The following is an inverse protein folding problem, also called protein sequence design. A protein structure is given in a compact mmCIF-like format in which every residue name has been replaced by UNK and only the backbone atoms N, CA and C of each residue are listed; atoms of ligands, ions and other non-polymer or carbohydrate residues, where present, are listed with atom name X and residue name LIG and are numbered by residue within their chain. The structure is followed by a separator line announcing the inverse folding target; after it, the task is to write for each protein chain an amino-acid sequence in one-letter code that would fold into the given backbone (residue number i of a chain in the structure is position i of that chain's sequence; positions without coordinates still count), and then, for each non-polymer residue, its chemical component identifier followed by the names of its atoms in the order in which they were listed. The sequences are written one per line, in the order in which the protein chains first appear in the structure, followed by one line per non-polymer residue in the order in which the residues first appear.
data_IF_254357395908
#
_entry.id   IF_254357395908
#
_cell.length_a   1.000
_cell.length_b   1.000
_cell.length_c   1.000
_cell.angle_alpha   90.00
_cell.angle_beta   90.00
_cell.angle_gamma   90.00
#
_symmetry.space_group_name_H-M   'P 1'
#
loop_
_entity.id
_entity.type
_entity.pdbx_description
1 polymer ?
#
# COMPACT_ATOMS: atom_id res chain seq x y z
N UNK A 1 -64.51 3.40 0.43
CA UNK A 1 -64.35 4.86 -0.24
C UNK A 1 -64.53 6.07 1.60
N UNK A 2 -63.43 6.46 2.21
CA UNK A 2 -63.51 7.54 2.98
C UNK A 2 -63.47 9.19 2.28
N UNK A 3 -64.38 9.88 3.01
CA UNK A 3 -64.85 11.42 2.52
C UNK A 3 -63.59 12.47 3.19
N UNK A 4 -63.71 13.51 2.31
CA UNK A 4 -62.18 14.28 2.75
C UNK A 4 -62.48 15.27 4.06
N UNK A 5 -61.38 15.48 4.68
CA UNK A 5 -61.84 16.73 5.72
C UNK A 5 -61.75 17.81 4.83
N UNK A 6 -62.39 18.73 5.13
CA UNK A 6 -62.28 20.24 5.15
C UNK A 6 -61.50 20.69 6.07
N UNK A 7 -60.75 21.92 6.16
CA UNK A 7 -60.12 22.26 7.42
C UNK A 7 -60.38 23.96 6.92
N UNK A 8 -60.84 24.64 7.58
CA UNK A 8 -61.12 26.46 7.80
C UNK A 8 -59.91 26.88 7.17
N UNK A 9 -60.60 28.23 6.52
CA UNK A 9 -60.03 29.65 5.79
C UNK A 9 -59.79 30.59 7.32
N UNK A 10 -58.32 30.77 6.91
CA UNK A 10 -58.44 31.71 8.50
C UNK A 10 -58.06 33.39 7.85
N UNK A 11 -59.12 33.90 7.19
CA UNK A 11 -58.61 35.33 7.55
C UNK A 11 -57.83 35.98 8.58
N UNK A 12 -56.83 36.84 8.00
CA UNK A 12 -56.02 37.78 8.81
C UNK A 12 -55.74 38.72 8.33
N UNK A 13 -56.24 39.81 8.92
CA UNK A 13 -56.12 41.42 8.30
C UNK A 13 -54.40 41.95 8.30
N UNK A 14 -55.17 42.89 7.71
CA UNK A 14 -53.95 43.54 6.92
C UNK A 14 -53.36 44.43 8.53
N UNK A 15 -51.98 44.58 8.24
CA UNK A 15 -51.07 45.88 9.19
C UNK A 15 -49.85 46.32 7.72
N UNK A 16 -49.76 47.48 8.09
CA UNK A 16 -49.27 48.25 7.63
C UNK A 16 -47.94 48.44 6.67
N UNK A 17 -47.33 49.11 5.89
CA UNK A 17 -46.23 48.86 5.22
C UNK A 17 -45.64 50.08 6.05
N UNK A 18 -44.63 49.75 6.48
CA UNK A 18 -43.66 49.94 7.66
C UNK A 18 -42.28 50.24 6.84
N UNK A 19 -42.05 51.03 6.48
CA UNK A 19 -40.57 51.35 5.31
C UNK A 19 -39.69 51.46 6.69
N UNK A 20 -38.81 50.25 6.43
CA UNK A 20 -37.55 50.28 7.60
C UNK A 20 -36.38 50.92 6.33
N UNK A 21 -35.66 51.44 7.29
CA UNK A 21 -34.47 51.81 6.57
C UNK A 21 -33.39 51.29 6.26
N UNK A 22 -32.62 51.33 4.88
CA UNK A 22 -31.85 51.11 4.29
C UNK A 22 -30.62 51.22 4.91
N UNK A 23 -30.61 50.04 6.32
CA UNK A 23 -29.01 49.69 6.65
C UNK A 23 -28.54 48.57 6.02
N UNK A 24 -28.03 48.99 4.71
CA UNK A 24 -27.04 48.26 3.87
C UNK A 24 -26.14 47.45 5.42
N UNK A 25 -26.47 46.71 6.45
CA UNK A 25 -25.07 45.49 7.11
C UNK A 25 -24.78 44.75 5.98
N UNK A 26 -23.82 45.07 6.15
CA UNK A 26 -22.81 43.90 6.00
C UNK A 26 -22.77 42.83 6.24
N UNK A 27 -23.46 41.80 6.35
CA UNK A 27 -23.21 40.47 6.85
C UNK A 27 -21.97 40.28 6.70
N UNK A 28 -21.58 39.70 7.78
CA UNK A 28 -19.97 39.17 8.29
C UNK A 28 -20.04 38.20 7.38
N UNK A 29 -19.33 38.21 6.44
CA UNK A 29 -19.03 36.84 5.51
C UNK A 29 -18.58 35.99 6.77
N UNK A 30 -18.45 35.95 7.81
CA UNK A 30 -18.00 34.65 8.88
C UNK A 30 -19.46 34.16 9.37
N UNK A 31 -20.70 35.11 9.44
CA UNK A 31 -21.96 34.75 9.85
C UNK A 31 -22.49 33.54 8.95
N UNK A 32 -22.33 34.06 7.47
CA UNK A 32 -22.42 32.17 6.43
C UNK A 32 -21.73 31.63 6.49
N UNK A 33 -20.67 31.57 6.60
CA UNK A 33 -19.67 30.73 6.57
C UNK A 33 -20.14 29.33 7.70
N UNK A 34 -20.45 30.16 9.54
CA UNK A 34 -20.36 29.39 10.35
C UNK A 34 -21.45 28.85 10.17
N UNK A 35 -22.76 29.02 9.14
CA UNK A 35 -23.78 28.66 9.11
C UNK A 35 -24.09 27.02 8.02
N UNK A 36 -22.81 27.19 7.13
CA UNK A 36 -22.59 26.25 6.23
C UNK A 36 -22.39 25.28 6.83
N UNK A 37 -20.76 25.40 7.51
CA UNK A 37 -20.26 24.46 8.61
C UNK A 37 -20.93 23.71 9.18
N UNK A 38 -22.16 24.50 9.87
CA UNK A 38 -22.96 23.74 11.08
C UNK A 38 -23.45 22.47 10.36
N UNK A 39 -24.45 23.32 8.95
CA UNK A 39 -25.71 22.21 8.77
C UNK A 39 -24.13 20.94 7.86
N UNK A 40 -23.45 20.97 7.38
CA UNK A 40 -22.22 20.21 6.96
C UNK A 40 -22.40 19.25 7.97
N UNK A 41 -21.78 19.29 9.18
CA UNK A 41 -21.33 18.84 10.27
C UNK A 41 -22.94 17.99 10.89
N UNK A 42 -23.90 18.87 10.24
CA UNK A 42 -25.32 18.29 10.45
C UNK A 42 -25.67 16.73 9.56
N UNK A 43 -25.15 17.18 8.56
CA UNK A 43 -25.71 15.78 7.14
C UNK A 43 -24.31 14.83 7.89
N UNK A 44 -23.01 14.85 8.27
CA UNK A 44 -22.20 14.01 7.94
C UNK A 44 -22.29 12.93 9.10
N UNK A 45 -23.01 13.73 10.53
CA UNK A 45 -23.82 13.23 11.79
C UNK A 45 -24.85 12.37 11.21
N UNK A 46 -25.68 13.04 10.64
CA UNK A 46 -26.89 11.88 10.39
C UNK A 46 -26.61 10.70 9.11
N UNK A 47 -25.75 10.99 8.01
CA UNK A 47 -25.22 9.87 7.42
C UNK A 47 -24.55 8.76 8.30
N UNK A 48 -23.56 9.09 9.39
CA UNK A 48 -23.47 7.98 10.41
C UNK A 48 -24.06 6.98 10.79
N UNK A 49 -25.28 7.68 11.70
CA UNK A 49 -26.19 7.21 12.61
C UNK A 49 -26.99 6.30 11.05
N UNK A 50 -27.14 6.85 9.98
CA UNK A 50 -28.07 5.77 9.49
C UNK A 50 -27.20 4.43 8.44
N UNK A 51 -26.26 4.97 8.49
CA UNK A 51 -24.93 3.81 8.31
C UNK A 51 -24.65 2.52 9.42
N UNK A 52 -24.99 3.49 10.38
CA UNK A 52 -25.35 2.58 12.09
C UNK A 52 -26.73 1.51 12.08
N UNK A 53 -27.39 1.74 11.69
CA UNK A 53 -29.26 1.22 11.25
C UNK A 53 -28.76 0.32 10.47
N UNK A 54 -28.00 0.75 9.17
CA UNK A 54 -28.50 -0.35 7.78
C UNK A 54 -27.22 -1.11 8.13
N UNK A 55 -26.69 -0.97 8.39
CA UNK A 55 -25.22 -2.02 8.55
C UNK A 55 -24.91 -2.70 10.01
N UNK A 56 -25.48 -2.10 10.92
CA UNK A 56 -25.25 -2.75 12.10
C UNK A 56 -26.69 -3.84 12.71
N UNK A 57 -27.26 -3.72 11.89
CA UNK A 57 -28.53 -4.19 12.56
C UNK A 57 -28.90 -5.43 11.91
N UNK A 58 -29.34 -6.84 12.33
CA UNK A 58 -29.32 -8.38 11.85
C UNK A 58 -30.16 -8.54 10.92
N UNK A 59 -31.08 -7.73 10.48
CA UNK A 59 -32.36 -7.70 9.99
C UNK A 59 -32.12 -6.98 8.54
N UNK A 60 -33.15 -6.84 7.82
CA UNK A 60 -33.46 -6.15 6.38
C UNK A 60 -34.01 -4.75 6.81
N UNK A 61 -33.09 -3.79 7.12
CA UNK A 61 -33.39 -2.09 7.10
C UNK A 61 -34.98 -1.67 6.28
N UNK A 62 -35.36 -1.36 7.28
CA UNK A 62 -36.54 -0.26 6.57
C UNK A 62 -36.19 0.56 5.09
N UNK A 63 -36.85 0.34 4.33
CA UNK A 63 -36.46 1.09 2.67
C UNK A 63 -36.67 2.49 2.87
N UNK A 64 -36.90 3.06 3.79
CA UNK A 64 -37.43 4.87 4.34
C UNK A 64 -35.78 5.09 4.90
N UNK A 65 -35.37 3.83 5.39
CA UNK A 65 -34.21 4.36 5.81
C UNK A 65 -32.95 4.18 5.08
N UNK A 66 -32.89 3.21 4.03
CA UNK A 66 -32.07 3.41 2.87
C UNK A 66 -32.21 4.59 1.98
N UNK A 67 -33.97 4.47 1.76
CA UNK A 67 -34.13 5.98 0.93
C UNK A 67 -33.12 7.47 1.30
N UNK A 68 -33.36 7.44 3.09
CA UNK A 68 -32.86 8.56 3.84
C UNK A 68 -31.36 8.94 3.40
N UNK A 69 -30.59 7.43 3.45
CA UNK A 69 -29.17 7.44 3.43
C UNK A 69 -28.97 7.81 1.88
N UNK A 70 -29.31 6.86 1.44
CA UNK A 70 -29.27 7.74 -0.24
C UNK A 70 -29.48 9.07 -0.83
N UNK A 71 -29.95 9.75 -0.08
CA UNK A 71 -30.58 11.17 -0.13
C UNK A 71 -29.46 12.10 0.77
N UNK A 72 -29.13 11.64 1.90
CA UNK A 72 -27.99 12.45 2.59
C UNK A 72 -26.57 12.07 1.79
N UNK A 73 -26.24 10.81 1.59
CA UNK A 73 -25.02 10.92 0.52
C UNK A 73 -25.03 11.73 -0.66
N UNK A 74 -26.37 11.76 -1.33
CA UNK A 74 -26.32 12.44 -2.62
C UNK A 74 -26.51 14.34 -2.30
N UNK A 75 -26.66 14.18 -1.24
CA UNK A 75 -26.47 16.30 -0.79
C UNK A 75 -24.96 16.30 -0.34
N UNK A 76 -24.44 15.45 0.46
CA UNK A 76 -22.86 15.54 0.46
C UNK A 76 -22.09 15.45 -0.63
N UNK A 77 -22.60 14.38 -1.63
CA UNK A 77 -21.68 14.66 -2.78
C UNK A 77 -21.78 15.72 -3.52
N UNK A 78 -23.11 15.99 -3.63
CA UNK A 78 -23.24 17.54 -4.73
C UNK A 78 -22.02 18.63 -3.88
N UNK A 79 -22.13 18.64 -2.56
CA UNK A 79 -21.28 19.76 -2.02
C UNK A 79 -19.83 19.44 -2.53
N UNK A 80 -19.16 18.58 -2.08
CA UNK A 80 -18.23 18.13 -2.50
C UNK A 80 -17.55 18.63 -4.25
N UNK A 81 -18.89 18.47 -4.79
CA UNK A 81 -18.14 19.11 -6.47
C UNK A 81 -18.39 20.38 -6.66
N UNK A 82 -18.88 21.04 -5.75
CA UNK A 82 -18.81 21.91 -5.71
C UNK A 82 -17.99 23.35 -4.99
N UNK A 83 -17.28 23.32 -4.54
CA UNK A 83 -16.16 24.02 -3.74
C UNK A 83 -14.87 23.61 -4.56
N UNK A 84 -14.58 22.88 -5.64
CA UNK A 84 -13.90 22.69 -6.60
C UNK A 84 -14.08 23.66 -8.28
N UNK A 85 -15.23 24.22 -8.40
CA UNK A 85 -15.45 24.80 -9.89
C UNK A 85 -15.89 26.42 -9.28
N UNK A 86 -15.30 26.92 -8.64
CA UNK A 86 -15.58 28.39 -8.16
C UNK A 86 -14.23 29.02 -8.27
N UNK A 87 -13.03 28.35 -8.01
CA UNK A 87 -11.51 28.75 -8.53
C UNK A 87 -10.90 29.23 -9.87
N UNK A 88 -11.67 28.54 -11.10
CA UNK A 88 -11.79 28.83 -12.11
C UNK A 88 -11.73 29.79 -12.85
N UNK A 89 -11.98 31.00 -12.56
CA UNK A 89 -12.45 32.14 -13.12
C UNK A 89 -11.93 33.50 -12.99
N UNK A 90 -10.73 33.29 -13.41
CA UNK A 90 -10.13 34.93 -13.51
C UNK A 90 -8.80 34.95 -13.58
N UNK A 91 -8.47 33.93 -14.73
CA UNK A 91 -6.61 34.09 -15.39
C UNK A 91 -6.94 34.46 -16.70
N UNK A 92 -7.73 35.39 -17.18
CA UNK A 92 -7.58 35.70 -18.80
C UNK A 92 -6.74 37.10 -19.27
N UNK A 93 -5.67 37.70 -18.43
CA UNK A 93 -5.13 38.36 -19.31
C UNK A 93 -3.85 38.98 -19.23
N UNK A 94 -3.10 38.44 -20.56
CA UNK A 94 -1.70 39.06 -21.07
C UNK A 94 -0.62 37.76 -21.04
N UNK A 95 -0.64 37.19 -22.27
CA UNK A 95 0.66 37.72 -22.71
C UNK A 95 0.58 36.99 -23.93
N UNK A 96 1.08 37.57 -24.94
CA UNK A 96 1.14 36.88 -26.48
C UNK A 96 2.81 36.77 -25.60
N UNK A 97 3.92 36.07 -26.32
CA UNK A 97 4.96 36.41 -26.50
C UNK A 97 5.78 34.73 -27.46
N UNK A 98 5.98 34.48 -28.65
CA UNK A 98 7.27 33.93 -29.08
C UNK A 98 8.58 33.32 -28.29
N UNK A 99 8.41 32.21 -28.76
CA UNK A 99 9.51 31.67 -29.68
C UNK A 99 9.99 30.17 -29.48
N UNK A 100 10.19 30.01 -31.03
CA UNK A 100 11.34 28.74 -31.06
C UNK A 100 12.77 28.88 -30.46
N UNK A 101 12.75 27.56 -29.96
CA UNK A 101 14.10 27.75 -29.42
C UNK A 101 14.76 26.21 -29.00
N UNK A 102 14.82 25.07 -30.22
CA UNK A 102 16.02 23.83 -29.85
C UNK A 102 17.12 24.26 -29.60
N UNK A 103 17.70 23.51 -28.61
CA UNK A 103 19.58 23.31 -28.61
C UNK A 103 19.53 21.97 -29.10
N UNK A 104 19.98 21.29 -29.86
CA UNK A 104 21.04 20.46 -30.17
C UNK A 104 21.80 20.04 -28.78
N UNK A 105 22.45 18.99 -28.41
CA UNK A 105 23.00 19.00 -27.35
C UNK A 105 24.00 17.21 -27.70
N UNK A 106 24.65 17.69 -28.50
CA UNK A 106 26.07 16.96 -28.65
C UNK A 106 26.74 15.69 -27.28
N UNK A 107 27.27 14.91 -27.93
CA UNK A 107 28.10 14.17 -27.73
C UNK A 107 29.19 14.13 -26.87
N UNK A 108 29.30 13.15 -25.59
CA UNK A 108 30.56 13.39 -24.95
C UNK A 108 31.20 11.76 -24.12
N UNK A 109 31.41 11.07 -25.51
CA UNK A 109 32.35 10.27 -25.41
C UNK A 109 33.39 10.47 -24.39
N UNK A 110 33.95 9.67 -22.82
CA UNK A 110 35.26 9.60 -22.70
C UNK A 110 35.26 8.23 -21.56
N UNK A 111 35.40 7.30 -22.14
CA UNK A 111 36.26 6.66 -21.11
C UNK A 111 37.94 6.53 -21.93
N UNK A 112 38.65 5.89 -20.95
CA UNK A 112 38.91 5.40 -19.59
C UNK A 112 40.47 5.79 -19.14
N UNK A 113 40.53 6.05 -18.27
CA UNK A 113 41.96 6.14 -17.26
C UNK A 113 42.15 4.68 -16.29
N UNK A 114 43.33 3.84 -16.86
CA UNK A 114 43.58 2.37 -15.66
C UNK A 114 44.72 3.43 -14.93
N UNK A 115 44.75 2.62 -13.74
CA UNK A 115 46.24 2.28 -12.90
C UNK A 115 46.60 3.08 -11.94
N UNK A 116 46.36 3.14 -10.88
CA UNK A 116 47.62 2.85 -9.38
C UNK A 116 47.49 1.56 -8.48
N UNK A 117 48.09 0.89 -8.66
CA UNK A 117 49.00 -0.03 -7.46
C UNK A 117 50.08 1.21 -6.81
N UNK A 118 49.29 0.84 -5.34
CA UNK A 118 50.61 0.72 -4.30
C UNK A 118 50.45 0.17 -3.18
N UNK A 119 51.02 -1.08 -3.32
CA UNK A 119 51.54 -1.90 -2.19
C UNK A 119 52.35 -1.30 -1.40
N UNK A 120 52.05 -1.00 -0.35
CA UNK A 120 53.37 -1.43 1.21
C UNK A 120 53.41 -2.15 2.24
N UNK A 121 53.87 -3.05 2.03
CA UNK A 121 54.14 -4.07 3.00
C UNK A 121 55.48 -3.72 3.89
N UNK A 122 55.10 -4.56 5.15
CA UNK A 122 56.36 -4.69 6.24
C UNK A 122 56.20 -3.72 7.49
N UNK A 123 56.90 -4.62 8.45
CA UNK A 123 57.42 -4.59 9.74
C UNK A 123 56.99 -3.51 10.71
N UNK A 124 57.35 -4.30 12.12
CA UNK A 124 58.63 -5.25 12.99
C UNK A 124 58.46 -5.33 14.08
N UNK A 125 58.11 -5.85 14.94
CA UNK A 125 59.09 -6.11 15.97
C UNK A 125 59.03 -5.34 17.25
N UNK A 126 58.95 -5.73 18.68
CA UNK A 126 58.73 -4.96 19.97
C UNK A 126 59.94 -4.73 19.75
N UNK A 127 60.28 -3.13 21.08
CA UNK A 127 60.81 -3.75 22.35
C UNK A 127 60.26 -3.81 23.39
N UNK A 128 61.23 -4.35 24.60
CA UNK A 128 61.06 -4.87 25.48
C UNK A 128 62.02 -3.62 27.21
N UNK A 129 61.46 -4.14 28.03
CA UNK A 129 61.85 -3.04 29.09
C UNK A 129 61.14 -1.57 29.72
N UNK A 130 60.62 -1.61 31.17
CA UNK A 130 61.31 -2.12 32.50
C UNK A 130 60.42 -1.83 33.47
N UNK A 131 60.47 -2.97 34.23
CA UNK A 131 60.08 -3.21 35.96
C UNK A 131 59.48 -1.72 36.71
N UNK A 132 58.37 -2.14 36.99
CA UNK A 132 58.18 -1.77 38.66
C UNK A 132 57.03 -2.51 39.17
N UNK A 133 58.61 -3.42 40.29
CA UNK A 133 58.10 -3.99 41.32
C UNK A 133 57.36 -3.05 42.52
N UNK A 134 55.84 -3.66 42.16
CA UNK A 134 55.45 -3.74 43.93
C UNK A 134 55.22 -4.85 44.41
N UNK A 135 55.25 -5.33 45.75
CA UNK A 135 54.81 -6.72 46.27
C UNK A 135 53.18 -5.91 46.81
N UNK A 136 52.31 -6.51 46.59
CA UNK A 136 51.11 -7.29 46.83
C UNK A 136 50.99 -8.52 46.66
N UNK A 137 51.28 -9.48 47.53
CA UNK A 137 51.17 -10.47 47.41
C UNK A 137 50.57 -11.12 48.70
N UNK A 138 48.78 -10.85 48.85
CA UNK A 138 47.99 -11.94 49.66
C UNK A 138 46.36 -11.40 49.74
N UNK A 139 45.67 -11.04 48.70
CA UNK A 139 44.06 -11.27 48.79
C UNK A 139 43.38 -11.49 47.51
N UNK A 140 43.97 -12.19 46.21
CA UNK A 140 42.91 -12.33 45.33
C UNK A 140 42.71 -13.61 44.39
N UNK A 141 43.11 -14.35 45.44
CA UNK A 141 42.36 -15.95 44.78
C UNK A 141 41.13 -16.68 44.80
N UNK A 142 39.84 -14.79 45.15
CA UNK A 142 38.97 -15.45 44.85
C UNK A 142 38.21 -14.42 43.93
N UNK A 143 38.69 -13.57 43.23
CA UNK A 143 38.27 -11.72 42.72
C UNK A 143 38.79 -12.24 41.06
N UNK A 144 38.91 -13.88 40.59
CA UNK A 144 38.80 -14.20 39.58
C UNK A 144 37.65 -14.90 38.74
N UNK A 145 36.85 -15.23 39.93
CA UNK A 145 35.31 -15.90 39.41
C UNK A 145 34.68 -15.00 39.35
N UNK A 146 34.76 -14.17 40.31
CA UNK A 146 33.59 -12.56 40.66
C UNK A 146 33.89 -12.10 39.32
N UNK A 147 35.02 -11.95 38.51
CA UNK A 147 35.10 -11.02 37.22
C UNK A 147 34.48 -11.63 36.10
N UNK A 148 34.78 -13.11 36.27
CA UNK A 148 34.14 -13.91 35.04
C UNK A 148 32.86 -13.98 34.81
N UNK A 149 31.88 -14.10 36.13
CA UNK A 149 30.77 -14.17 36.51
C UNK A 149 30.03 -13.01 35.77
N UNK A 150 30.34 -12.09 36.40
CA UNK A 150 30.13 -10.42 36.25
C UNK A 150 30.54 -10.53 34.37
N UNK A 151 31.36 -10.56 33.70
CA UNK A 151 31.69 -10.60 32.30
C UNK A 151 30.33 -11.60 31.79
N UNK A 152 29.79 -12.60 31.86
CA UNK A 152 29.07 -13.68 31.87
C UNK A 152 27.87 -13.36 32.09
N UNK A 153 27.31 -12.74 33.03
CA UNK A 153 26.05 -12.03 33.26
C UNK A 153 25.77 -10.73 32.61
N UNK A 154 26.98 -9.91 31.97
CA UNK A 154 26.73 -8.92 31.46
C UNK A 154 26.84 -9.30 29.82
N UNK A 155 27.18 -10.33 29.27
CA UNK A 155 27.02 -11.09 28.12
C UNK A 155 25.73 -11.52 27.97
N UNK A 156 25.63 -12.68 28.98
CA UNK A 156 23.68 -13.09 29.29
C UNK A 156 22.62 -11.75 29.08
N UNK A 157 23.24 -11.05 30.15
CA UNK A 157 22.06 -10.20 30.17
C UNK A 157 22.25 -8.70 28.97
N UNK A 158 23.39 -8.41 28.28
CA UNK A 158 23.20 -7.75 27.06
C UNK A 158 22.39 -8.50 26.01
N UNK A 159 22.26 -9.45 25.67
CA UNK A 159 21.79 -10.24 24.48
C UNK A 159 20.13 -10.11 25.43
N UNK A 160 19.70 -9.95 26.40
CA UNK A 160 18.48 -10.72 26.89
C UNK A 160 18.02 -8.86 26.91
N UNK A 161 18.76 -7.96 26.17
CA UNK A 161 18.12 -6.54 26.27
C UNK A 161 17.62 -5.73 24.92
N UNK A 162 18.77 -6.64 24.08
CA UNK A 162 18.91 -6.46 22.47
C UNK A 162 17.93 -7.11 21.80
N UNK A 163 17.06 -8.15 21.88
CA UNK A 163 15.87 -8.95 21.46
C UNK A 163 14.82 -8.55 21.04
N UNK A 164 14.44 -7.47 22.12
CA UNK A 164 12.97 -6.53 21.76
C UNK A 164 14.05 -5.79 20.81
N UNK A 165 14.82 -4.94 20.82
CA UNK A 165 15.04 -3.65 20.00
C UNK A 165 15.06 -3.93 18.59
N UNK A 166 15.51 -5.52 18.42
CA UNK A 166 15.63 -5.97 16.71
C UNK A 166 13.90 -6.38 16.44
N UNK A 167 13.14 -6.70 17.51
CA UNK A 167 11.89 -6.77 16.97
C UNK A 167 10.93 -5.76 16.65
N UNK A 168 11.44 -4.73 16.87
CA UNK A 168 10.67 -3.32 16.65
C UNK A 168 11.23 -2.67 15.42
N UNK A 169 13.01 -3.18 15.17
CA UNK A 169 13.45 -2.59 14.18
C UNK A 169 13.15 -3.33 12.61
N UNK A 170 12.68 -4.97 12.90
CA UNK A 170 12.60 -5.66 11.42
C UNK A 170 11.19 -5.29 11.10
N UNK A 171 11.26 -4.81 9.50
CA UNK A 171 10.34 -4.94 8.71
C UNK A 171 9.27 -5.63 9.13
N UNK A 172 7.75 -5.32 9.30
CA UNK A 172 6.38 -6.00 9.72
C UNK A 172 6.65 -7.42 8.23
N UNK A 173 6.71 -8.84 8.94
CA UNK A 173 6.25 -9.61 7.55
C UNK A 173 5.31 -10.53 7.49
N UNK A 174 4.82 -11.05 6.54
CA UNK A 174 3.39 -11.59 6.01
C UNK A 174 2.45 -10.62 6.80
N UNK A 175 1.57 -11.07 7.82
CA UNK A 175 0.39 -10.71 8.14
C UNK A 175 0.49 -9.27 8.73
N UNK A 176 2.02 -9.24 9.32
CA UNK A 176 2.26 -8.07 10.26
C UNK A 176 2.05 -6.73 9.40
N UNK A 177 2.14 -6.48 8.16
CA UNK A 177 1.85 -5.63 7.17
C UNK A 177 0.60 -5.00 7.35
N UNK A 178 -0.84 -5.89 8.00
CA UNK A 178 -1.92 -5.27 8.03
C UNK A 178 -1.74 -4.54 9.52
N UNK A 179 -1.16 -4.98 11.03
CA UNK A 179 -0.63 -3.83 12.17
C UNK A 179 -0.46 -2.63 11.80
N UNK A 180 0.15 -2.06 10.75
CA UNK A 180 1.39 -1.19 10.67
C UNK A 180 -0.20 -0.08 9.97
N UNK A 181 0.04 1.16 10.12
CA UNK A 181 -1.03 2.04 9.18
C UNK A 181 -0.11 1.77 8.09
N UNK A 182 -1.17 2.56 7.40
CA UNK A 182 -0.81 2.73 5.81
C UNK A 182 -0.23 4.05 6.11
N UNK A 183 1.33 3.94 5.25
CA UNK A 183 1.76 5.60 4.58
C UNK A 183 0.66 7.05 3.83
N UNK A 184 1.27 8.40 3.86
CA UNK A 184 0.59 8.62 2.89
C UNK A 184 0.40 8.23 1.27
N UNK A 185 1.82 8.26 1.02
CA UNK A 185 2.24 7.54 -0.64
C UNK A 185 1.06 6.29 -0.79
N UNK A 186 1.28 5.29 0.22
CA UNK A 186 0.28 4.04 0.40
C UNK A 186 -0.98 4.42 0.05
N UNK A 187 -1.61 5.24 0.63
CA UNK A 187 -3.34 5.74 0.81
C UNK A 187 -3.65 6.55 -0.80
N UNK A 188 -2.70 6.87 -1.53
CA UNK A 188 -2.62 7.52 -2.60
C UNK A 188 -2.69 6.62 -3.96
N UNK A 189 -1.96 5.37 -3.89
CA UNK A 189 -1.58 4.92 -4.39
C UNK A 189 -3.11 3.42 -4.61
N UNK A 190 -2.87 3.36 -3.17
CA UNK A 190 -4.26 2.76 -3.02
C UNK A 190 -5.40 3.05 -3.87
N UNK A 191 -5.99 4.71 -3.67
CA UNK A 191 -6.78 4.82 -4.33
C UNK A 191 -7.28 4.25 -5.88
N UNK A 192 -5.84 4.20 -6.98
CA UNK A 192 -6.00 3.39 -7.85
C UNK A 192 -6.65 1.94 -7.87
N UNK A 193 -5.83 1.62 -6.82
CA UNK A 193 -6.29 -0.10 -6.92
C UNK A 193 -7.73 -0.46 -6.59
N UNK A 194 -7.80 0.62 -5.22
CA UNK A 194 -9.76 0.27 -5.02
C UNK A 194 -10.34 0.75 -5.84
N UNK A 195 -10.35 1.94 -7.18
CA UNK A 195 -11.24 1.86 -8.39
C UNK A 195 -11.22 0.36 -9.39
N UNK A 196 -9.76 0.26 -9.11
CA UNK A 196 -9.48 -1.10 -10.32
C UNK A 196 -9.80 -2.32 -9.62
N UNK A 197 -9.99 -2.95 -8.32
CA UNK A 197 -10.43 -3.89 -8.08
C UNK A 197 -11.70 -3.72 -7.41
N UNK A 198 -12.44 -2.42 -7.18
CA UNK A 198 -13.58 -2.36 -6.63
C UNK A 198 -13.77 -2.81 -5.87
N UNK A 199 -13.00 -2.42 -4.89
CA UNK A 199 -13.27 -2.64 -3.11
C UNK A 199 -14.13 -1.69 -2.88
N UNK A 200 -14.74 -2.24 -1.12
CA UNK A 200 -15.25 -1.19 -0.81
C UNK A 200 -14.18 -0.36 0.90
N UNK A 201 -14.81 0.23 1.22
CA UNK A 201 -13.84 1.42 2.25
C UNK A 201 -13.53 0.32 3.20
N UNK A 202 -14.40 -0.72 3.94
CA UNK A 202 -13.99 -1.54 4.75
C UNK A 202 -12.25 -2.66 4.08
N UNK A 203 -12.43 -2.79 2.93
CA UNK A 203 -11.22 -3.63 2.60
C UNK A 203 -10.32 -2.37 2.31
N UNK A 204 -10.75 -1.66 2.16
CA UNK A 204 -9.43 -0.26 1.63
C UNK A 204 -8.41 -0.33 2.40
N UNK A 205 -9.12 -0.50 4.01
CA UNK A 205 -8.42 0.03 5.16
C UNK A 205 -7.57 -1.33 5.08
N UNK A 206 -7.57 -2.27 4.68
CA UNK A 206 -6.80 -3.85 4.81
C UNK A 206 -6.15 -3.78 3.51
N UNK A 207 -5.58 -3.18 2.51
CA UNK A 207 -4.94 -3.32 0.93
C UNK A 207 -3.71 -2.78 1.92
N UNK A 208 -2.23 -2.96 1.18
CA UNK A 208 -1.32 -2.92 1.39
C UNK A 208 -0.45 -3.14 0.34
N UNK A 209 0.40 -2.27 -0.08
CA UNK A 209 1.42 -2.56 -0.91
C UNK A 209 2.84 -3.62 -0.49
N UNK A 210 3.26 -4.68 -1.09
CA UNK A 210 4.46 -5.40 -0.83
C UNK A 210 5.22 -5.08 -1.66
N UNK A 211 4.99 -4.42 -3.09
CA UNK A 211 6.19 -4.41 -3.45
C UNK A 211 6.08 -4.66 -5.29
N UNK A 212 7.28 -4.50 -5.85
CA UNK A 212 7.24 -4.55 -7.53
C UNK A 212 7.76 -5.83 -7.70
N UNK A 213 7.96 -6.98 -8.81
CA UNK A 213 8.33 -7.69 -9.09
C UNK A 213 7.90 -8.31 -10.68
N UNK A 214 9.41 -8.28 -11.69
CA UNK A 214 9.09 -8.20 -12.68
C UNK A 214 8.10 -7.81 -13.53
N UNK A 215 8.33 -6.65 -13.58
CA UNK A 215 7.32 -5.45 -14.37
C UNK A 215 5.75 -5.33 -13.80
N UNK A 216 5.64 -6.16 -12.59
CA UNK A 216 4.13 -6.06 -12.08
C UNK A 216 4.43 -5.81 -10.55
N UNK A 217 3.23 -4.95 -9.83
CA UNK A 217 2.95 -4.19 -8.85
C UNK A 217 1.88 -5.46 -8.08
N UNK A 218 2.13 -5.62 -6.47
CA UNK A 218 1.85 -6.13 -6.10
C UNK A 218 0.90 -5.70 -4.88
N UNK A 219 0.01 -6.10 -4.59
CA UNK A 219 -0.87 -5.91 -3.57
C UNK A 219 -1.25 -6.80 -3.01
N UNK A 220 -1.59 -6.55 -1.15
CA UNK A 220 -2.28 -7.69 -0.46
C UNK A 220 -3.42 -7.09 0.26
N UNK A 221 -4.62 -8.11 0.74
CA UNK A 221 -5.63 -7.31 0.99
C UNK A 221 -5.98 -8.69 1.87
N UNK A 222 -6.14 -8.27 2.98
CA UNK A 222 -7.23 -9.37 4.45
C UNK A 222 -8.85 -8.85 4.07
N UNK A 223 -9.50 -10.11 3.95
CA UNK A 223 -10.78 -10.25 3.66
C UNK A 223 -11.50 -10.90 4.53
N UNK A 224 -12.09 -10.94 5.62
CA UNK A 224 -12.28 -11.81 6.59
C UNK A 224 -11.31 -12.44 6.87
N UNK A 225 -11.35 -13.76 7.00
CA UNK A 225 -10.83 -15.17 6.91
C UNK A 225 -9.85 -15.47 5.75
N UNK A 226 -9.79 -14.52 4.63
CA UNK A 226 -9.14 -14.75 3.59
C UNK A 226 -7.79 -13.64 3.69
N UNK A 227 -7.08 -14.44 2.96
CA UNK A 227 -5.44 -13.14 2.37
C UNK A 227 -5.60 -13.59 1.01
N UNK A 228 -6.02 -12.08 0.34
CA UNK A 228 -5.66 -12.14 -1.29
C UNK A 228 -4.48 -12.06 -1.56
N UNK A 229 -3.38 -12.24 -2.50
CA UNK A 229 -2.57 -11.19 -3.24
C UNK A 229 -3.02 -10.85 -4.71
N UNK A 230 -3.22 -9.21 -4.82
CA UNK A 230 -3.39 -8.36 -6.18
C UNK A 230 -2.35 -8.09 -6.91
N UNK A 231 -2.43 -8.48 -8.26
CA UNK A 231 -1.07 -8.22 -9.21
C UNK A 231 -1.91 -7.42 -10.06
N UNK A 232 -1.05 -6.27 -10.75
CA UNK A 232 -1.24 -5.70 -11.66
C UNK A 232 0.39 -5.80 -12.47
N UNK A 233 0.01 -5.72 -14.13
CA UNK A 233 1.18 -5.05 -15.10
C UNK A 233 1.76 -3.63 -15.01
N UNK A 234 2.65 -3.54 -15.24
CA UNK A 234 3.04 -1.81 -15.23
C UNK A 234 2.49 -1.89 -16.27
N UNK A 235 1.26 -0.41 -16.80
CA UNK A 235 1.09 0.30 -17.68
C UNK A 235 -0.58 -0.78 -18.34
N UNK A 236 -0.89 -2.03 -17.68
CA UNK A 236 -2.17 -2.24 -17.95
C UNK A 236 -3.32 -1.99 -16.71
N UNK A 237 -4.89 -2.22 -16.87
CA UNK A 237 -5.48 -1.52 -16.32
C UNK A 237 -6.34 -2.98 -15.36
N UNK A 238 -5.95 -4.15 -16.11
CA UNK A 238 -6.47 -5.00 -15.41
C UNK A 238 -5.67 -6.23 -14.19
N UNK A 239 -6.27 -6.00 -13.20
CA UNK A 239 -6.48 -6.70 -11.74
C UNK A 239 -6.16 -8.48 -11.65
N UNK A 240 -5.20 -8.80 -11.33
CA UNK A 240 -5.40 -10.38 -10.90
C UNK A 240 -5.48 -10.86 -9.43
N UNK A 241 -6.41 -11.30 -9.33
CA UNK A 241 -6.22 -11.84 -7.47
C UNK A 241 -5.84 -13.36 -7.90
N UNK A 242 -5.68 -13.40 -6.17
CA UNK A 242 -5.15 -14.81 -5.78
C UNK A 242 -5.65 -15.19 -4.06
N UNK A 243 -6.73 -15.39 -3.64
CA UNK A 243 -6.92 -15.85 -2.16
C UNK A 243 -6.88 -17.06 -1.64
N UNK A 244 -6.10 -17.21 -0.79
CA UNK A 244 -6.39 -18.29 0.67
C UNK A 244 -6.67 -17.85 1.77
N UNK A 245 -6.63 -19.19 2.45
CA UNK A 245 -7.38 -19.51 3.68
C UNK A 245 -6.52 -18.74 4.81
N UNK A 246 -6.83 -17.96 5.68
CA UNK A 246 -5.87 -17.41 6.60
C UNK A 246 -4.64 -18.48 6.84
N UNK A 247 -5.42 -19.85 7.53
CA UNK A 247 -4.63 -21.12 7.37
C UNK A 247 -3.78 -21.50 6.60
N UNK A 248 -4.23 -21.39 5.53
CA UNK A 248 -3.46 -21.69 4.45
C UNK A 248 -2.22 -20.85 4.37
N UNK A 249 -2.67 -19.82 4.26
CA UNK A 249 -1.45 -18.55 3.88
C UNK A 249 0.05 -18.76 5.12
N UNK A 250 -0.62 -19.38 6.22
CA UNK A 250 0.33 -19.36 7.65
C UNK A 250 0.95 -21.00 6.74
N UNK A 251 0.67 -21.45 6.45
CA UNK A 251 1.19 -22.62 6.10
C UNK A 251 1.68 -22.87 4.77
N UNK A 252 1.54 -22.21 3.82
CA UNK A 252 2.20 -22.20 2.36
C UNK A 252 1.87 -20.44 1.84
N UNK A 253 1.80 -19.63 2.53
CA UNK A 253 2.21 -18.25 1.81
C UNK A 253 0.91 -18.13 0.55
N UNK A 254 1.07 -17.23 -0.38
CA UNK A 254 0.39 -17.19 -1.62
C UNK A 254 1.72 -17.30 -2.89
N UNK A 255 1.55 -18.19 -3.91
CA UNK A 255 1.94 -17.49 -4.54
C UNK A 255 0.84 -17.50 -6.00
N UNK A 256 1.62 -16.66 -7.04
CA UNK A 256 1.07 -16.04 -8.51
C UNK A 256 1.96 -16.56 -9.69
N UNK A 257 1.74 -17.23 -10.57
CA UNK A 257 1.97 -17.89 -11.53
C UNK A 257 2.44 -17.17 -12.97
N UNK A 258 3.26 -16.34 -13.34
CA UNK A 258 3.29 -15.64 -14.30
C UNK A 258 3.51 -16.27 -15.38
N UNK A 259 3.19 -16.47 -16.62
CA UNK A 259 3.87 -17.03 -17.73
C UNK A 259 5.00 -15.63 -18.35
N UNK A 260 6.38 -16.39 -18.65
CA UNK A 260 7.37 -15.66 -19.14
C UNK A 260 6.83 -14.33 -20.64
N UNK A 261 5.71 -15.01 -21.68
CA UNK A 261 5.18 -14.25 -21.94
C UNK A 261 4.18 -13.00 -21.94
N UNK A 262 3.75 -13.27 -20.76
CA UNK A 262 3.15 -11.78 -20.60
C UNK A 262 3.67 -11.02 -20.06
N UNK A 263 5.16 -11.04 -19.03
CA UNK A 263 6.22 -10.22 -18.81
C UNK A 263 6.92 -9.99 -20.08
N UNK A 264 6.62 -8.28 -20.58
CA UNK A 264 7.09 -7.41 -21.76
C UNK A 264 7.72 -6.14 -21.55
N UNK A 265 8.30 -5.35 -21.77
CA UNK A 265 8.77 -4.01 -21.94
C UNK A 265 10.39 -4.35 -21.18
N UNK A 266 11.09 -4.52 -21.62
CA UNK A 266 12.70 -5.04 -20.83
C UNK A 266 11.98 -5.47 -19.15
N UNK A 267 11.50 -5.45 -18.46
CA UNK A 267 11.32 -6.25 -16.74
C UNK A 267 11.57 -7.68 -17.44
N UNK A 268 11.58 -8.63 -18.02
CA UNK A 268 11.76 -9.88 -18.36
C UNK A 268 13.54 -9.71 -18.03
N UNK A 269 13.49 -10.95 -16.56
CA UNK A 269 15.04 -11.21 -17.00
C UNK A 269 15.66 -11.54 -17.97
N UNK A 270 17.07 -11.70 -17.97
CA UNK A 270 18.06 -12.20 -19.09
C UNK A 270 17.58 -13.70 -19.39
N UNK A 271 17.73 -14.57 -18.33
CA UNK A 271 17.28 -15.70 -18.28
C UNK A 271 16.11 -16.49 -18.46
N UNK A 272 15.16 -15.79 -18.32
CA UNK A 272 13.81 -16.53 -18.41
C UNK A 272 13.94 -15.85 -20.02
N UNK A 273 13.30 -17.86 -20.50
CA UNK A 273 13.20 -17.92 -21.76
C UNK A 273 11.50 -17.95 -22.02
N UNK A 274 11.06 -17.77 -23.19
CA UNK A 274 9.65 -18.44 -23.57
C UNK A 274 8.88 -19.40 -23.34
N UNK A 275 7.94 -19.71 -22.35
CA UNK A 275 7.39 -20.41 -22.14
C UNK A 275 7.82 -21.02 -20.58
N UNK A 276 8.70 -20.14 -20.44
CA UNK A 276 8.77 -20.21 -18.69
C UNK A 276 7.50 -19.45 -17.83
N UNK A 277 7.78 -19.94 -16.62
CA UNK A 277 6.73 -19.77 -15.62
C UNK A 277 7.59 -18.89 -14.60
N UNK A 278 7.42 -17.82 -13.97
CA UNK A 278 7.98 -16.80 -13.00
C UNK A 278 6.77 -17.03 -11.64
N UNK A 279 7.11 -17.92 -10.48
CA UNK A 279 6.47 -17.39 -9.10
C UNK A 279 6.85 -17.09 -8.53
N UNK A 280 5.90 -15.64 -8.26
CA UNK A 280 6.01 -14.69 -7.41
C UNK A 280 5.56 -15.13 -5.89
N UNK A 281 5.99 -15.32 -4.93
CA UNK A 281 5.55 -15.66 -3.10
C UNK A 281 5.71 -14.50 -2.64
N UNK A 282 4.55 -14.85 -1.48
CA UNK A 282 4.44 -14.03 -0.03
C UNK A 282 3.87 -14.48 0.87
N UNK A 283 5.33 -14.74 1.82
CA UNK A 283 4.92 -15.84 3.12
C UNK A 283 4.41 -15.23 3.86
N UNK A 284 4.25 -15.99 5.25
CA UNK A 284 4.13 -15.16 6.46
C UNK A 284 5.46 -14.40 7.08
N UNK A 285 6.85 -15.17 6.75
CA UNK A 285 7.89 -14.27 7.32
C UNK A 285 8.22 -13.44 6.01
N UNK A 286 7.73 -13.51 4.62
CA UNK A 286 8.16 -12.29 3.85
C UNK A 286 8.05 -10.76 3.81
N UNK A 287 8.78 -10.25 3.68
CA UNK A 287 8.96 -8.63 4.18
C UNK A 287 8.38 -7.72 2.94
N UNK A 288 8.47 -8.68 1.91
CA UNK A 288 8.10 -8.19 0.56
C UNK A 288 7.83 -9.11 -0.19
N UNK A 289 7.40 -9.16 -1.97
CA UNK A 289 7.51 -10.21 -3.26
C UNK A 289 8.68 -10.56 -3.18
N UNK A 290 8.66 -12.59 -3.11
CA UNK A 290 10.23 -13.06 -3.26
C UNK A 290 9.43 -13.54 -4.82
N UNK A 291 10.85 -13.91 -5.54
CA UNK A 291 9.79 -14.54 -6.99
C UNK A 291 11.09 -15.32 -7.51
N UNK A 292 10.60 -16.85 -8.37
CA UNK A 292 11.74 -17.54 -8.71
C UNK A 292 11.44 -17.90 -10.16
N UNK A 293 12.39 -18.57 -10.73
CA UNK A 293 11.89 -19.42 -12.37
C UNK A 293 11.29 -20.70 -12.21
N UNK A 294 10.47 -21.52 -12.47
CA UNK A 294 10.03 -22.76 -12.87
C UNK A 294 10.64 -22.79 -14.13
N UNK A 295 11.75 -23.02 -14.94
CA UNK A 295 11.56 -23.65 -16.39
C UNK A 295 10.34 -24.44 -16.41
N UNK A 296 10.02 -24.22 -17.95
CA UNK A 296 9.32 -25.37 -18.76
C UNK A 296 9.95 -26.37 -18.85
N UNK A 297 10.02 -27.43 -18.19
CA UNK A 297 10.73 -28.38 -17.95
C UNK A 297 10.52 -28.79 -20.03
N UNK A 298 11.29 -29.02 -20.81
CA UNK A 298 11.31 -29.36 -22.14
C UNK A 298 10.71 -30.54 -22.23
N UNK A 299 9.52 -30.40 -22.52
CA UNK A 299 8.37 -31.77 -22.31
C UNK A 299 8.45 -32.37 -23.69
N UNK A 300 9.64 -31.81 -24.48
CA UNK A 300 10.37 -32.13 -26.08
C UNK A 300 11.82 -32.02 -26.08
N UNK A 301 12.04 -33.52 -26.14
CA UNK A 301 14.09 -33.58 -25.64
C UNK A 301 14.46 -35.04 -25.40
N UNK A 302 13.43 -35.90 -25.23
CA UNK A 302 13.46 -37.25 -25.19
C UNK A 302 12.48 -37.40 -26.31
N UNK A 303 13.25 -36.93 -27.74
CA UNK A 303 12.47 -38.17 -28.96
C UNK A 303 12.48 -39.98 -28.45
N UNK A 304 11.41 -39.81 -27.60
CA UNK A 304 11.70 -41.56 -27.62
C UNK A 304 11.28 -41.78 -28.82
N UNK A 305 12.08 -42.58 -29.76
CA UNK A 305 12.01 -42.84 -30.97
C UNK A 305 10.72 -43.23 -31.73
N UNK A 306 9.83 -42.61 -32.62
CA UNK A 306 9.11 -43.58 -32.87
C UNK A 306 9.70 -44.69 -33.84
N UNK A 307 9.62 -45.71 -33.04
CA UNK A 307 10.05 -47.43 -33.60
C UNK A 307 8.90 -47.02 -34.78
N UNK A 308 9.18 -46.90 -36.33
CA UNK A 308 8.62 -47.76 -37.10
C UNK A 308 7.78 -48.72 -36.55
N UNK A 309 6.34 -48.78 -36.65
CA UNK A 309 5.43 -50.16 -36.56
C UNK A 309 6.44 -50.91 -37.93
N UNK A 310 6.69 -51.51 -37.62
CA UNK A 310 6.85 -52.47 -39.23
C UNK A 310 5.58 -52.93 -40.00
N UNK A 311 5.32 -52.26 -41.20
CA UNK A 311 4.27 -53.00 -41.55
C UNK A 311 4.76 -54.18 -42.36
N UNK A 312 4.02 -54.90 -42.06
CA UNK A 312 3.97 -56.40 -42.30
C UNK A 312 2.80 -57.19 -41.36
N UNK A 313 2.06 -57.77 -42.19
CA UNK A 313 0.19 -58.18 -42.10
C UNK A 313 -0.81 -56.99 -41.97
N UNK A 314 -0.97 -56.64 -43.75
CA UNK A 314 -2.48 -56.46 -43.74
C UNK A 314 -2.08 -56.80 -45.64
N UNK A 315 -2.05 -58.37 -45.85
CA UNK A 315 -2.59 -59.09 -46.46
C UNK A 315 -3.53 -60.43 -45.68
N UNK A 316 -4.56 -60.46 -46.03
CA UNK A 316 -5.46 -61.34 -45.80
C UNK A 316 -6.60 -60.59 -45.89
#
# INVERSE_FOLDING_TARGET
MPRPRRYPRRDRAGEHPGTEPRGGGMRSAADVVGREMASENELERRRDELQRIVYGSSGEPPAAVVDELAEVQRALAGRAGGEHSGRAVDSGRAASNSSDGSPDGSVGESSPDPARARSVDDSRARPEVAEARSDRRRARRFSGLAVAVAALLLLAGGWAVLTPVRAVLSPPGGLGIFERAQSAEEQELAEEVVVGVRLNEVERSGLRAVGTAVGHEFWVLRRNERVCMLSRREFFFDWVSTCVSLEAFREHGLERRIPADEIRGGARPPDVQRGDVVIVSWGPGSVGVDWRVEPVARRYGTAEYHRPVPREHLLQ
#
